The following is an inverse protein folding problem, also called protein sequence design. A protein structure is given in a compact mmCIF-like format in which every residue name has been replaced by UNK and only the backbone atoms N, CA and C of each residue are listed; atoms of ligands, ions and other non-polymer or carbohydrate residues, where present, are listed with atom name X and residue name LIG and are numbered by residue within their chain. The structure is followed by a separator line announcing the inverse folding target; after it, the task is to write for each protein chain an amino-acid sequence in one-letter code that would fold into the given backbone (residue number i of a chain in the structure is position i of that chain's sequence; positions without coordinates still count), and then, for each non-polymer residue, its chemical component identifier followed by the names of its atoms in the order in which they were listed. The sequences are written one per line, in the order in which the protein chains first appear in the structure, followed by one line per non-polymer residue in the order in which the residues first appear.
data_IF_190660724741
#
_entry.id   IF_190660724741
#
_cell.length_a   1.000
_cell.length_b   1.000
_cell.length_c   1.000
_cell.angle_alpha   90.00
_cell.angle_beta   90.00
_cell.angle_gamma   90.00
#
_symmetry.space_group_name_H-M   'P 1'
#
loop_
_entity.id
_entity.type
_entity.pdbx_description
1 polymer ?
#
# COMPACT_ATOMS: atom_id res chain seq x y z
N UNK A 1 18.41 -6.44 -0.89
CA UNK A 1 17.37 -6.23 -1.11
C UNK A 1 16.06 -5.86 0.12
N UNK A 2 15.21 -4.97 0.01
CA UNK A 2 13.85 -4.88 1.46
C UNK A 2 13.06 -6.32 0.80
N UNK A 3 12.48 -6.69 2.12
CA UNK A 3 11.64 -7.55 2.01
C UNK A 3 10.46 -7.21 1.43
N UNK A 4 9.81 -7.18 0.21
CA UNK A 4 8.69 -6.85 -0.24
C UNK A 4 7.44 -8.40 0.15
N UNK A 5 6.78 -7.28 0.90
CA UNK A 5 5.60 -8.36 1.66
C UNK A 5 4.09 -7.42 0.77
N UNK A 6 3.55 -8.83 0.36
CA UNK A 6 2.57 -8.54 -0.51
C UNK A 6 1.54 -7.64 -0.14
N UNK A 7 1.16 -7.59 1.54
CA UNK A 7 0.04 -6.76 2.42
C UNK A 7 0.35 -5.19 2.00
N UNK A 8 1.88 -5.10 2.24
CA UNK A 8 2.67 -3.29 2.01
C UNK A 8 2.10 -3.04 0.52
N UNK A 9 1.82 -4.00 -0.39
CA UNK A 9 1.93 -3.95 -1.82
C UNK A 9 0.52 -3.15 -2.22
N UNK A 10 -0.37 -4.36 -2.19
CA UNK A 10 -2.08 -4.59 -1.68
C UNK A 10 -2.45 -2.92 -1.04
N UNK A 11 -1.77 -2.94 -0.16
CA UNK A 11 -2.30 -1.73 1.23
C UNK A 11 -1.84 -0.34 0.13
N UNK A 12 -0.61 -0.17 -0.39
CA UNK A 12 0.03 1.23 -0.79
C UNK A 12 -1.22 0.95 -2.38
N UNK A 13 -1.62 -0.11 -2.98
CA UNK A 13 -2.19 0.34 -4.31
C UNK A 13 -3.59 0.52 -4.17
N UNK A 14 -4.73 0.23 -2.96
CA UNK A 14 -5.97 -0.03 -2.46
C UNK A 14 -5.79 1.88 -1.75
N UNK A 15 -4.88 2.14 -1.13
CA UNK A 15 -4.72 3.85 -0.61
C UNK A 15 -4.50 4.62 -1.96
N UNK A 16 -3.91 4.44 -2.76
CA UNK A 16 -3.87 5.29 -4.28
C UNK A 16 -5.36 4.96 -4.85
N UNK A 17 -5.75 4.18 -4.91
CA UNK A 17 -7.29 3.70 -5.62
C UNK A 17 -8.11 4.68 -5.27
N UNK A 18 -7.80 5.13 -3.64
CA UNK A 18 -8.57 5.16 -3.00
C UNK A 18 -8.91 6.95 -2.65
N UNK A 19 -7.70 7.37 -2.72
CA UNK A 19 -7.39 8.22 -2.53
C UNK A 19 -7.41 9.85 -4.45
N UNK A 20 -7.30 8.92 -5.50
CA UNK A 20 -7.71 8.80 -6.63
C UNK A 20 -9.25 9.02 -6.68
N UNK A 21 -9.72 8.24 -6.21
CA UNK A 21 -10.72 8.49 -6.43
C UNK A 21 -11.99 9.53 -5.37
N UNK A 22 -11.20 10.09 -4.65
CA UNK A 22 -11.61 11.14 -3.88
C UNK A 22 -12.43 10.55 -2.60
N UNK A 23 -12.24 9.14 -2.04
CA UNK A 23 -12.81 8.88 -1.23
C UNK A 23 -12.49 8.32 -0.11
N UNK A 24 -12.96 9.07 1.40
CA UNK A 24 -12.38 8.68 2.94
C UNK A 24 -12.15 7.37 2.74
N UNK A 25 -11.56 7.15 3.85
CA UNK A 25 -11.74 5.89 4.70
C UNK A 25 -13.51 5.46 5.29
N UNK A 26 -14.52 6.62 5.87
CA UNK A 26 -15.79 5.86 5.94
C UNK A 26 -16.44 5.47 5.13
N UNK A 27 -16.06 6.27 4.35
CA UNK A 27 -17.19 5.75 2.81
C UNK A 27 -16.52 4.66 2.24
N UNK A 28 -15.29 4.32 1.86
CA UNK A 28 -15.01 2.93 1.70
C UNK A 28 -15.34 1.74 2.36
N UNK A 29 -14.98 1.65 4.24
CA UNK A 29 -15.08 0.82 5.12
C UNK A 29 -16.68 0.55 4.82
N UNK A 30 -17.41 1.83 4.87
CA UNK A 30 -19.23 1.60 4.81
C UNK A 30 -19.49 1.11 3.96
N UNK A 31 -19.17 1.05 2.56
CA UNK A 31 -19.82 0.42 1.44
C UNK A 31 -18.97 -1.06 1.34
N UNK A 32 -17.92 -1.32 1.55
CA UNK A 32 -17.07 -2.73 1.74
C UNK A 32 -17.43 -3.89 3.50
N UNK A 33 -18.42 -2.85 4.12
CA UNK A 33 -18.95 -3.50 5.11
C UNK A 33 -17.52 -4.05 6.13
N UNK A 34 -16.55 -3.06 6.42
CA UNK A 34 -15.52 -3.35 7.15
C UNK A 34 -15.40 -2.15 7.86
N UNK A 35 -14.81 -2.44 9.33
CA UNK A 35 -14.39 -1.37 10.20
C UNK A 35 -13.63 -0.59 9.43
N UNK A 36 -13.97 0.85 9.75
CA UNK A 36 -12.65 1.81 9.32
C UNK A 36 -11.25 1.98 9.88
N UNK A 37 -11.03 1.34 11.06
CA UNK A 37 -9.41 0.62 11.69
C UNK A 37 -8.91 -0.49 10.67
N UNK A 38 -9.74 -1.69 10.18
CA UNK A 38 -9.02 -2.95 9.89
C UNK A 38 -8.75 -2.14 8.39
N UNK A 39 -9.77 -1.41 7.15
CA UNK A 39 -9.05 -0.75 6.52
C UNK A 39 -8.21 -0.03 6.86
N UNK A 40 -7.93 0.81 7.48
CA UNK A 40 -6.76 1.75 7.86
C UNK A 40 -5.13 0.99 7.63
N UNK A 41 -5.48 -0.11 8.91
CA UNK A 41 -4.51 -0.99 9.07
C UNK A 41 -4.23 -2.45 7.83
N UNK A 42 -5.09 -2.45 6.60
CA UNK A 42 -5.10 -2.88 5.13
C UNK A 42 -3.99 -1.66 4.50
N UNK A 43 -3.93 -0.92 4.31
CA UNK A 43 -3.91 0.38 3.85
C UNK A 43 -2.32 0.32 3.88
N UNK A 44 -2.22 0.50 5.34
CA UNK A 44 -0.64 0.42 6.50
C UNK A 44 0.28 -0.89 5.85
N UNK A 45 -0.52 -1.82 5.48
CA UNK A 45 0.14 -3.35 5.37
C UNK A 45 0.68 -3.98 6.71
N UNK A 46 -0.29 -3.55 7.72
CA UNK A 46 -0.47 -3.97 8.83
C UNK A 46 -1.28 -5.39 8.73
N UNK A 47 -2.13 -5.59 8.36
CA UNK A 47 -2.99 -7.17 7.36
C UNK A 47 -3.24 -7.66 6.58
N UNK A 48 -2.93 -8.58 6.65
CA UNK A 48 -3.13 -9.62 5.04
C UNK A 48 -5.28 -9.43 5.46
N UNK A 49 -5.25 -8.86 3.78
CA UNK A 49 -6.81 -9.13 3.54
C UNK A 49 -7.23 -10.48 2.69
N UNK A 50 -8.57 -11.15 3.12
CA UNK A 50 -8.81 -11.74 2.37
C UNK A 50 -9.39 -11.55 1.60
N UNK A 51 -9.21 -12.35 0.26
CA UNK A 51 -9.78 -12.60 -1.51
C UNK A 51 -10.98 -11.46 -1.23
N UNK A 52 -11.74 -12.10 -0.10
CA UNK A 52 -13.12 -11.77 -0.60
C UNK A 52 -13.45 -10.11 0.10
N UNK A 53 -12.60 -9.97 0.97
CA UNK A 53 -12.53 -8.55 1.50
C UNK A 53 -11.71 -7.47 0.76
N UNK A 54 -10.91 -8.17 -0.39
CA UNK A 54 -10.26 -7.40 -1.36
C UNK A 54 -11.06 -7.08 -2.53
N UNK A 55 -12.19 -8.32 -2.84
CA UNK A 55 -13.49 -8.31 -3.55
C UNK A 55 -14.57 -6.61 -3.12
N UNK A 56 -14.76 -6.93 -2.09
CA UNK A 56 -15.56 -6.09 -1.21
C UNK A 56 -15.15 -4.70 -1.28
N UNK A 57 -13.53 -4.75 -1.11
CA UNK A 57 -12.89 -3.15 -0.68
C UNK A 57 -12.98 -2.62 -2.95
N UNK A 58 -12.59 -3.61 -3.51
CA UNK A 58 -12.76 -2.95 -5.19
C UNK A 58 -13.55 -2.54 -5.73
N UNK A 59 -14.98 -3.37 -4.96
CA UNK A 59 -16.11 -2.90 -5.27
C UNK A 59 -17.12 -1.97 -4.84
N UNK A 60 -16.25 -1.74 -3.90
CA UNK A 60 -16.58 0.10 -2.84
C UNK A 60 -15.45 1.03 -3.79
N UNK A 61 -14.90 0.83 -4.14
CA UNK A 61 -13.56 1.56 -5.10
C UNK A 61 -14.28 1.51 -6.44
N UNK A 62 -15.21 1.04 -6.85
CA UNK A 62 -15.19 0.80 -8.22
C UNK A 62 -14.43 0.79 -9.35
N UNK A 63 -14.03 -0.17 -8.93
CA UNK A 63 -12.29 -1.02 -9.82
C UNK A 63 -12.42 -2.29 -9.56
N UNK A 64 -12.15 -2.78 -10.81
CA UNK A 64 -11.66 -3.87 -11.06
C UNK A 64 -10.52 -5.01 -10.54
N UNK A 65 -10.66 -6.25 -10.26
CA UNK A 65 -9.79 -6.66 -8.95
C UNK A 65 -8.34 -6.71 -9.85
N UNK A 66 -8.66 -7.25 -11.63
CA UNK A 66 -7.77 -7.13 -12.25
C UNK A 66 -6.86 -6.13 -12.32
N UNK A 67 -7.51 -5.04 -12.05
CA UNK A 67 -6.82 -3.79 -12.33
C UNK A 67 -6.12 -2.75 -11.22
N UNK A 68 -7.13 -3.47 -10.04
CA UNK A 68 -5.86 -3.62 -8.23
C UNK A 68 -4.74 -4.60 -8.80
N UNK A 69 -4.70 -5.71 -8.98
CA UNK A 69 -3.84 -6.65 -9.38
C UNK A 69 -2.55 -6.14 -10.45
N UNK A 70 -3.07 -5.38 -11.31
CA UNK A 70 -2.14 -5.12 -12.02
C UNK A 70 -1.35 -4.21 -11.73
N UNK A 71 -1.67 -2.99 -11.10
CA UNK A 71 -1.06 -2.16 -10.57
C UNK A 71 -0.03 -2.68 -9.10
N UNK A 72 -0.77 -3.73 -8.46
CA UNK A 72 0.00 -4.01 -7.04
C UNK A 72 1.14 -4.69 -8.17
N UNK A 73 1.02 -5.73 -8.93
CA UNK A 73 1.80 -5.92 -10.06
C UNK A 73 3.38 -4.89 -10.10
N UNK A 74 3.19 -3.87 -10.68
CA UNK A 74 3.51 -2.68 -11.40
C UNK A 74 4.46 -2.11 -10.25
N UNK A 75 4.39 -2.32 -8.77
CA UNK A 75 4.58 -1.90 -7.42
C UNK A 75 5.70 -2.61 -7.29
N UNK A 76 5.27 -3.96 -7.13
CA UNK A 76 6.03 -5.20 -6.84
C UNK A 76 7.57 -5.54 -7.63
N UNK A 77 7.28 -4.94 -9.11
CA UNK A 77 8.65 -5.30 -9.86
C UNK A 77 9.39 -3.42 -9.78
N UNK A 78 8.78 -2.76 -9.57
CA UNK A 78 8.77 -1.98 -9.20
C UNK A 78 10.47 -1.50 -8.29
N UNK A 79 9.68 -1.98 -7.27
CA UNK A 79 10.70 -2.49 -5.87
C UNK A 79 11.77 -3.73 -6.16
N UNK A 80 11.23 -4.72 -6.71
CA UNK A 80 12.29 -5.78 -7.13
C UNK A 80 13.74 -4.99 -7.93
N UNK A 81 13.27 -4.04 -8.56
CA UNK A 81 14.32 -3.46 -9.67
C UNK A 81 14.93 -2.51 -8.57
N UNK A 82 14.88 -2.12 -7.52
CA UNK A 82 15.76 -0.93 -6.68
C UNK A 82 16.60 -1.27 -6.13
N UNK A 83 18.07 -1.23 -6.79
CA UNK A 83 18.91 -1.27 -5.94
C UNK A 83 19.65 -0.24 -5.24
N UNK A 84 19.91 -0.53 -3.89
CA UNK A 84 19.99 0.36 -3.07
C UNK A 84 21.96 0.86 -3.06
N UNK A 85 21.54 2.18 -3.39
CA UNK A 85 22.74 2.71 -3.48
C UNK A 85 23.55 2.88 -2.06
N UNK A 86 24.79 2.63 -1.22
CA UNK A 86 25.14 3.07 -0.61
C UNK A 86 25.28 4.60 -0.41
N UNK A 87 24.55 5.50 0.64
CA UNK A 87 24.51 6.48 1.25
C UNK A 87 26.05 6.65 1.92
N UNK A 88 27.08 7.23 1.26
CA UNK A 88 28.49 7.63 2.04
C UNK A 88 27.92 8.36 3.38
N UNK A 89 28.13 7.51 4.54
CA UNK A 89 27.75 8.03 5.91
C UNK A 89 28.92 9.32 6.19
N UNK A 90 28.27 10.58 6.04
CA UNK A 90 29.18 11.97 6.62
C UNK A 90 29.21 11.96 7.76
N UNK A 91 31.05 11.59 8.00
CA UNK A 91 31.40 11.53 9.29
C UNK A 91 31.35 12.58 9.61
N UNK A 92 30.38 12.86 10.86
CA UNK A 92 30.60 14.06 11.76
C UNK A 92 31.92 14.46 11.67
N UNK A 93 31.78 15.97 10.99
CA UNK A 93 33.18 16.70 11.69
C UNK A 93 33.00 16.96 13.20
N UNK A 94 34.24 16.36 13.97
CA UNK A 94 34.25 16.72 15.32
C UNK A 94 34.17 18.65 15.56
N UNK A 95 33.93 18.99 15.49
CA UNK A 95 34.11 19.96 16.66
C UNK A 95 35.17 20.62 16.91
N UNK A 96 36.86 21.33 16.06
CA UNK A 96 37.88 21.23 17.21
C UNK A 96 37.32 22.76 17.65
N UNK A 97 37.69 22.60 18.95
CA UNK A 97 37.69 23.73 20.17
C UNK A 97 38.76 23.94 19.83
#
# INVERSE_FOLDING_TARGET
MAEVLMRDMVGQTLRELRLESGKTLREVSGAARVSLGYLSEVERGQKEASSELLNAICGALDVDLSHMLLLTSERVAAHESVTTLPVRALTPQRAVA
#
